data_IF_577590431183
#
_entry.id   IF_577590431183
#
_cell.length_a   1.000
_cell.length_b   1.000
_cell.length_c   1.000
_cell.angle_alpha   90.00
_cell.angle_beta   90.00
_cell.angle_gamma   90.00
#
_symmetry.space_group_name_H-M   'P 1'
#
loop_
_entity.id
_entity.type
_entity.pdbx_description
1 polymer ?
#
# COMPACT_ATOMS: atom_id res chain seq x y z
N UNK A 1 -22.95 25.71 -31.98
CA UNK A 1 -23.31 25.10 -30.34
C UNK A 1 -21.74 24.15 -30.19
N UNK A 2 -20.86 26.25 -29.82
CA UNK A 2 -19.85 25.21 -29.42
C UNK A 2 -19.24 24.73 -28.24
N UNK A 3 -18.91 23.22 -28.62
CA UNK A 3 -18.40 22.74 -26.73
C UNK A 3 -17.44 23.03 -26.58
N UNK A 4 -17.33 23.87 -25.65
CA UNK A 4 -16.10 24.18 -24.99
C UNK A 4 -15.94 23.09 -23.90
N UNK A 5 -15.02 22.14 -24.55
CA UNK A 5 -14.13 21.10 -23.94
C UNK A 5 -13.39 21.91 -23.10
N UNK A 6 -13.55 22.48 -21.71
CA UNK A 6 -12.44 22.59 -21.09
C UNK A 6 -11.65 21.80 -20.59
N UNK A 7 -10.29 21.62 -21.60
CA UNK A 7 -9.29 20.53 -21.52
C UNK A 7 -8.86 20.97 -19.56
N UNK A 8 -9.12 19.40 -19.05
CA UNK A 8 -8.73 19.55 -17.99
C UNK A 8 -7.11 19.62 -18.43
N UNK A 9 -6.74 20.49 -16.67
CA UNK A 9 -5.26 21.42 -17.22
C UNK A 9 -4.54 20.30 -16.47
N UNK A 10 -4.77 19.96 -15.44
CA UNK A 10 -3.89 18.47 -14.40
C UNK A 10 -5.18 17.25 -14.25
N UNK A 11 -4.26 16.09 -14.61
CA UNK A 11 -4.91 15.30 -14.08
C UNK A 11 -4.14 14.41 -12.74
N UNK A 12 -4.64 14.05 -11.84
CA UNK A 12 -4.37 13.35 -10.52
C UNK A 12 -4.74 12.00 -10.12
N UNK A 13 -4.42 11.39 -10.16
CA UNK A 13 -4.20 10.04 -9.33
C UNK A 13 -4.02 9.34 -8.12
N UNK A 14 -4.55 9.04 -7.15
CA UNK A 14 -4.32 8.84 -5.98
C UNK A 14 -3.97 7.11 -6.29
N UNK A 15 -3.13 7.22 -5.20
CA UNK A 15 -1.91 5.73 -4.73
C UNK A 15 -2.60 5.43 -3.32
N UNK A 16 -3.47 4.53 -3.31
CA UNK A 16 -3.66 4.04 -2.26
C UNK A 16 -2.31 3.13 -1.41
N UNK A 17 -2.29 4.00 -0.46
CA UNK A 17 -0.93 2.98 0.47
C UNK A 17 -1.53 2.13 1.46
N UNK A 18 -1.03 2.19 2.77
CA UNK A 18 -1.12 1.15 3.11
C UNK A 18 -2.68 0.98 3.93
N UNK A 19 -3.35 2.08 4.11
CA UNK A 19 -4.95 1.76 4.71
C UNK A 19 -6.00 1.29 3.56
N UNK A 20 -5.56 -0.01 3.70
CA UNK A 20 -6.24 -1.01 2.57
C UNK A 20 -7.56 -1.32 3.81
N UNK A 21 -8.66 -1.87 3.00
CA UNK A 21 -9.57 -2.91 4.03
C UNK A 21 -8.84 -4.09 4.55
N UNK A 22 -8.05 -4.65 3.91
CA UNK A 22 -7.34 -5.90 4.09
C UNK A 22 -6.21 -5.65 5.03
N UNK A 23 -5.80 -4.81 4.54
CA UNK A 23 -4.25 -4.32 6.07
C UNK A 23 -5.56 -4.63 7.24
N UNK A 24 -6.56 -3.18 7.19
CA UNK A 24 -7.41 -3.35 8.61
C UNK A 24 -7.64 -4.71 8.81
N UNK A 25 -8.13 -5.25 8.49
CA UNK A 25 -8.93 -6.97 8.82
C UNK A 25 -7.76 -7.24 9.52
N UNK A 26 -6.21 -7.20 8.78
CA UNK A 26 -5.54 -8.03 9.28
C UNK A 26 -4.83 -7.59 10.91
N UNK A 27 -4.86 -6.34 11.18
CA UNK A 27 -4.28 -5.21 12.29
C UNK A 27 -5.47 -5.62 13.02
N UNK A 28 -7.11 -6.15 12.54
CA UNK A 28 -7.75 -6.64 14.03
C UNK A 28 -8.03 -7.96 14.07
N UNK A 29 -7.17 -9.11 13.50
CA UNK A 29 -7.44 -10.45 14.01
C UNK A 29 -5.90 -10.52 14.30
N UNK A 30 -4.93 -10.10 13.86
CA UNK A 30 -3.42 -9.89 14.83
C UNK A 30 -3.94 -9.50 16.11
N UNK A 31 -4.55 -8.28 16.21
CA UNK A 31 -4.77 -7.45 17.47
C UNK A 31 -5.72 -8.26 18.80
N UNK A 32 -6.83 -9.52 18.19
CA UNK A 32 -7.62 -9.97 18.95
C UNK A 32 -6.86 -11.34 19.25
N UNK A 33 -5.98 -12.00 18.56
CA UNK A 33 -4.89 -13.05 18.90
C UNK A 33 -3.82 -12.93 19.68
N UNK A 34 -3.22 -11.94 19.46
CA UNK A 34 -1.98 -11.30 20.54
C UNK A 34 -3.23 -11.26 21.49
N UNK A 35 -3.60 -10.35 21.68
CA UNK A 35 -4.43 -10.34 23.10
C UNK A 35 -4.59 -11.70 23.93
N UNK A 36 -5.73 -12.46 23.11
CA UNK A 36 -6.01 -13.82 23.23
C UNK A 36 -5.13 -14.71 23.97
N UNK A 37 -3.64 -14.72 23.01
CA UNK A 37 -3.06 -15.79 23.30
C UNK A 37 -1.84 -14.91 24.59
N UNK A 38 -1.73 -13.63 24.62
CA UNK A 38 -1.48 -13.18 26.11
C UNK A 38 -1.98 -13.17 27.19
N UNK A 39 -3.45 -12.96 27.56
CA UNK A 39 -4.11 -13.35 28.15
C UNK A 39 -4.36 -14.95 28.95
N UNK A 40 -4.34 -15.71 28.05
CA UNK A 40 -4.45 -17.06 27.95
C UNK A 40 -3.38 -17.55 28.93
N UNK A 41 -1.85 -16.66 28.62
CA UNK A 41 -0.33 -17.64 28.95
C UNK A 41 -0.81 -16.53 30.21
N UNK A 42 -0.87 -15.86 30.56
CA UNK A 42 -1.09 -14.96 32.10
C UNK A 42 -1.98 -15.24 33.26
N UNK A 43 -2.76 -16.11 32.48
CA UNK A 43 -4.14 -16.61 33.20
C UNK A 43 -3.97 -18.11 33.29
N UNK A 44 -2.79 -19.05 32.89
CA UNK A 44 -1.96 -19.82 32.96
C UNK A 44 -1.10 -19.44 34.27
N UNK A 45 -0.54 -18.53 34.26
CA UNK A 45 0.51 -17.70 35.24
C UNK A 45 -0.39 -17.67 36.60
N UNK A 46 -1.37 -16.72 36.40
CA UNK A 46 -2.15 -16.16 37.61
C UNK A 46 -2.32 -17.24 38.67
N UNK A 47 -3.22 -18.20 37.59
CA UNK A 47 -4.25 -19.67 38.50
C UNK A 47 -5.62 -18.43 38.24
N UNK A 48 -5.95 -17.75 37.30
CA UNK A 48 -6.95 -16.71 37.56
C UNK A 48 -7.37 -16.70 36.06
N UNK A 49 -8.75 -16.80 35.54
CA UNK A 49 -9.57 -16.95 34.03
C UNK A 49 -9.29 -15.54 33.99
N UNK A 50 -8.36 -15.39 32.86
CA UNK A 50 -8.62 -13.24 32.17
C UNK A 50 -9.67 -13.46 31.04
N UNK A 51 -10.02 -15.10 30.28
CA UNK A 51 -10.50 -15.06 29.37
C UNK A 51 -12.25 -14.78 29.55
N UNK A 52 -12.64 -14.29 28.76
CA UNK A 52 -14.45 -14.84 29.39
C UNK A 52 -14.96 -15.91 28.29
N UNK A 53 -14.34 -16.54 27.01
CA UNK A 53 -14.45 -17.30 26.32
C UNK A 53 -14.34 -18.97 26.74
N UNK A 54 -13.10 -19.10 27.39
CA UNK A 54 -12.56 -20.49 27.93
C UNK A 54 -11.96 -20.06 29.04
N UNK A 55 -11.40 -20.90 30.21
CA UNK A 55 -10.90 -21.28 31.56
C UNK A 55 -9.09 -21.76 31.18
N UNK A 56 -8.15 -20.86 30.82
CA UNK A 56 -6.80 -21.16 30.64
C UNK A 56 -5.79 -21.82 32.01
N UNK A 57 -6.55 -21.38 33.49
CA UNK A 57 -6.33 -21.49 34.20
C UNK A 57 -5.66 -22.65 34.95
N UNK A 58 -6.58 -23.49 33.92
CA UNK A 58 -5.78 -25.54 34.81
C UNK A 58 -4.73 -25.74 33.74
N UNK A 59 -4.33 -24.59 32.88
CA UNK A 59 -2.90 -25.09 31.93
C UNK A 59 -2.05 -25.18 32.72
N UNK A 60 -0.63 -25.70 32.51
CA UNK A 60 1.32 -26.08 33.20
C UNK A 60 1.45 -24.43 32.14
N UNK A 61 1.44 -24.01 33.19
CA UNK A 61 2.48 -22.32 32.42
C UNK A 61 3.52 -22.91 31.67
N UNK A 62 4.56 -23.58 32.00
CA UNK A 62 5.77 -24.33 31.05
C UNK A 62 5.37 -25.71 30.91
N UNK A 63 5.38 -26.36 29.36
CA UNK A 63 6.08 -25.20 28.47
C UNK A 63 5.00 -24.47 27.92
N UNK A 64 3.28 -24.59 28.24
CA UNK A 64 2.21 -24.31 27.48
C UNK A 64 2.29 -22.92 27.45
N UNK A 65 1.82 -22.60 28.66
CA UNK A 65 1.22 -20.73 29.21
C UNK A 65 2.31 -20.21 28.78
N UNK A 66 4.13 -20.15 28.96
CA UNK A 66 5.12 -19.68 28.31
C UNK A 66 5.28 -19.55 27.11
N UNK A 67 4.96 -20.51 26.05
CA UNK A 67 4.62 -20.24 24.71
C UNK A 67 3.81 -19.48 24.09
N UNK A 68 2.40 -19.31 25.04
CA UNK A 68 1.17 -18.63 24.78
C UNK A 68 1.42 -17.40 25.04
N UNK A 69 2.62 -17.10 26.18
CA UNK A 69 2.76 -15.58 26.41
C UNK A 69 3.72 -15.06 25.66
N UNK A 70 4.70 -16.05 25.01
CA UNK A 70 5.48 -15.59 23.50
C UNK A 70 4.81 -15.46 22.34
N UNK A 71 3.85 -16.24 22.22
CA UNK A 71 3.12 -16.32 21.25
C UNK A 71 2.03 -14.66 21.01
N UNK A 72 1.51 -14.15 22.01
CA UNK A 72 0.92 -13.15 22.18
C UNK A 72 1.71 -11.85 22.34
N UNK A 73 2.62 -11.71 22.96
CA UNK A 73 3.96 -10.76 22.92
C UNK A 73 4.11 -10.54 21.65
N UNK A 74 4.60 -11.54 20.80
CA UNK A 74 5.10 -11.70 19.28
C UNK A 74 4.11 -10.78 18.65
N UNK A 75 2.64 -11.78 18.65
CA UNK A 75 1.23 -11.00 18.01
C UNK A 75 0.83 -9.40 18.54
N UNK A 76 1.00 -9.56 19.36
CA UNK A 76 0.92 -7.57 19.53
C UNK A 76 1.94 -6.84 19.23
N UNK A 77 2.98 -7.32 19.38
CA UNK A 77 4.43 -6.45 18.33
C UNK A 77 3.72 -6.00 17.08
N UNK A 78 3.51 -7.46 16.23
CA UNK A 78 3.07 -7.13 14.93
C UNK A 78 2.06 -6.46 14.94
N UNK A 79 0.63 -6.60 15.93
CA UNK A 79 -0.44 -5.80 15.71
C UNK A 79 0.24 -4.18 15.76
N UNK A 80 0.88 -3.62 16.44
CA UNK A 80 1.22 -2.10 17.11
C UNK A 80 1.72 -1.91 15.64
N UNK A 81 2.61 -2.81 14.36
CA UNK A 81 3.54 -2.68 13.78
C UNK A 81 2.19 -2.30 12.44
N UNK A 82 1.57 -3.06 11.92
CA UNK A 82 0.34 -2.73 11.32
C UNK A 82 -0.43 -1.77 11.02
N UNK A 83 -0.68 -1.09 12.67
CA UNK A 83 -1.60 -0.17 13.09
C UNK A 83 -0.28 0.97 12.61
N UNK A 84 0.91 1.04 13.00
CA UNK A 84 1.53 1.96 12.62
C UNK A 84 1.84 2.33 11.01
N UNK A 85 1.89 1.18 10.27
CA UNK A 85 1.67 1.55 9.08
C UNK A 85 0.40 1.83 8.67
N UNK A 86 -0.64 1.44 8.78
CA UNK A 86 -2.44 2.07 8.99
C UNK A 86 -1.89 3.44 9.21
N UNK A 87 -1.56 3.67 10.69
CA UNK A 87 -1.86 5.42 10.71
C UNK A 87 -0.85 5.94 9.94
N UNK A 88 0.26 5.95 9.40
CA UNK A 88 1.39 6.54 8.58
C UNK A 88 1.01 6.62 7.08
N UNK A 89 -0.05 5.85 7.11
CA UNK A 89 -0.30 5.10 5.76
C UNK A 89 0.81 5.42 4.84
N UNK A 90 1.54 4.62 5.04
CA UNK A 90 3.26 4.04 4.17
C UNK A 90 2.62 3.52 3.00
N UNK A 91 3.48 4.06 1.99
CA UNK A 91 3.37 3.68 0.81
C UNK A 91 2.46 4.24 -0.50
N UNK A 92 1.14 5.86 0.55
CA UNK A 92 0.08 5.89 0.07
C UNK A 92 0.68 7.08 -0.96
N UNK A 93 0.03 7.95 -1.69
CA UNK A 93 0.18 9.40 -2.54
C UNK A 93 -0.11 9.58 -3.58
N UNK A 94 0.19 10.20 -4.34
CA UNK A 94 -0.39 10.53 -5.36
C UNK A 94 0.83 10.52 -6.50
N UNK A 95 0.00 10.78 -8.00
CA UNK A 95 0.67 10.93 -9.44
C UNK A 95 -0.64 12.46 -9.81
N UNK A 96 0.52 13.28 -9.98
CA UNK A 96 0.19 14.82 -10.36
C UNK A 96 0.65 14.74 -12.17
N UNK A 97 -0.25 15.26 -13.04
CA UNK A 97 0.18 15.82 -14.28
C UNK A 97 -0.63 17.22 -14.69
N UNK A 98 0.17 17.77 -14.93
CA UNK A 98 -0.07 19.48 -14.60
C UNK A 98 0.60 20.36 -16.34
N UNK A 99 -0.46 20.25 -16.89
CA UNK A 99 -0.41 21.06 -18.43
C UNK A 99 0.06 22.40 -18.14
N UNK A 100 -0.48 23.05 -17.39
CA UNK A 100 -0.38 24.53 -16.91
C UNK A 100 0.90 24.83 -16.75
N UNK A 101 1.87 24.24 -15.38
CA UNK A 101 2.87 24.14 -14.83
C UNK A 101 3.89 23.30 -15.67
N UNK A 102 3.35 22.55 -16.53
CA UNK A 102 4.92 21.89 -17.55
C UNK A 102 5.25 21.17 -16.31
N UNK A 103 4.45 20.24 -14.79
CA UNK A 103 5.21 19.30 -14.18
C UNK A 103 4.39 17.86 -13.90
N UNK A 104 5.07 16.55 -13.71
CA UNK A 104 4.78 15.78 -13.29
C UNK A 104 5.22 15.76 -11.73
N UNK A 105 4.39 15.75 -11.02
CA UNK A 105 4.93 15.25 -9.80
C UNK A 105 4.49 13.87 -9.10
N UNK A 106 4.92 12.97 -8.61
CA UNK A 106 5.02 11.82 -8.10
C UNK A 106 5.36 11.83 -6.61
N UNK A 107 4.08 11.41 -5.80
CA UNK A 107 4.43 12.13 -4.61
C UNK A 107 4.09 10.46 -3.23
N UNK A 108 4.70 10.14 -2.26
CA UNK A 108 4.67 8.84 -1.82
C UNK A 108 5.03 8.91 -0.39
N UNK A 109 4.13 8.79 0.63
CA UNK A 109 4.33 8.66 1.72
C UNK A 109 4.87 7.47 2.22
N UNK A 110 6.65 7.43 2.82
CA UNK A 110 7.19 6.03 3.24
C UNK A 110 7.14 6.23 5.18
N UNK A 111 8.08 5.31 5.47
CA UNK A 111 8.22 5.24 6.83
C UNK A 111 8.31 6.88 8.10
N UNK A 112 7.64 6.59 9.01
CA UNK A 112 8.74 8.26 9.68
C UNK A 112 10.00 8.16 9.60
N UNK A 113 10.78 9.44 9.55
CA UNK A 113 11.98 9.76 9.64
C UNK A 113 12.30 10.83 8.41
N UNK A 114 13.30 11.36 8.68
CA UNK A 114 13.48 12.27 8.02
C UNK A 114 12.92 12.42 6.14
N UNK A 115 12.98 11.20 5.55
CA UNK A 115 12.54 11.33 4.31
C UNK A 115 11.39 10.20 4.26
N UNK A 116 10.13 11.01 5.14
CA UNK A 116 8.90 10.34 4.98
C UNK A 116 8.39 10.89 3.80
N UNK A 117 8.75 11.89 3.22
CA UNK A 117 7.77 11.88 2.06
C UNK A 117 8.58 12.33 0.52
N UNK A 118 7.98 11.49 0.05
CA UNK A 118 9.44 11.40 -1.33
C UNK A 118 8.47 11.98 -2.59
N UNK A 119 8.79 12.72 -2.95
CA UNK A 119 8.33 13.54 -4.42
C UNK A 119 9.29 13.68 -5.28
N UNK A 120 9.22 13.46 -5.94
CA UNK A 120 9.71 13.79 -7.83
C UNK A 120 8.95 14.48 -8.74
N UNK A 121 9.76 15.39 -8.93
CA UNK A 121 9.30 16.65 -10.32
C UNK A 121 10.52 16.38 -11.41
N UNK A 122 9.36 15.79 -12.50
CA UNK A 122 9.32 16.20 -14.05
C UNK A 122 9.09 16.87 -14.72
N UNK A 123 9.70 17.53 -15.83
CA UNK A 123 9.60 18.52 -16.73
C UNK A 123 8.43 17.82 -17.78
N UNK A 124 7.41 17.71 -18.30
CA UNK A 124 6.85 17.25 -19.04
C UNK A 124 7.23 17.21 -20.20
N UNK A 125 8.17 17.87 -20.59
CA UNK A 125 9.08 17.42 -21.54
C UNK A 125 9.91 17.04 -22.01
N UNK A 126 10.21 16.22 -20.61
CA UNK A 126 11.15 15.12 -20.35
C UNK A 126 10.91 14.01 -20.62
N UNK A 127 9.19 13.20 -20.72
CA UNK A 127 8.31 12.26 -20.38
C UNK A 127 8.28 12.23 -22.01
N UNK A 128 8.49 11.06 -21.93
CA UNK A 128 8.86 10.00 -23.33
C UNK A 128 7.82 9.46 -23.38
N UNK A 129 7.37 8.24 -22.71
CA UNK A 129 5.96 7.44 -23.37
C UNK A 129 5.65 6.76 -21.59
N UNK A 130 4.59 6.52 -21.43
CA UNK A 130 3.63 5.61 -20.54
C UNK A 130 4.16 4.01 -20.65
N UNK A 131 4.81 3.13 -19.85
CA UNK A 131 4.77 1.88 -20.19
C UNK A 131 4.16 1.23 -19.31
N UNK A 132 3.48 0.33 -20.22
CA UNK A 132 2.45 -0.75 -19.53
C UNK A 132 3.53 -1.90 -19.28
N UNK A 133 3.75 -2.66 -18.21
CA UNK A 133 4.36 -4.02 -17.91
C UNK A 133 3.28 -5.38 -17.47
N UNK A 134 3.10 -6.16 -18.54
CA UNK A 134 2.32 -7.32 -18.31
C UNK A 134 3.01 -8.13 -18.38
N UNK A 135 2.86 -9.08 -16.91
CA UNK A 135 3.49 -10.45 -17.06
C UNK A 135 2.34 -11.63 -16.29
N UNK A 136 2.12 -12.37 -17.43
CA UNK A 136 1.42 -13.46 -16.34
C UNK A 136 2.51 -14.95 -16.19
N UNK A 137 1.76 -15.57 -15.35
CA UNK A 137 2.04 -16.51 -15.13
C UNK A 137 2.10 -16.83 -13.58
N UNK A 138 2.50 -17.87 -12.65
CA UNK A 138 2.49 -18.00 -11.41
C UNK A 138 3.54 -16.55 -10.80
N UNK A 139 4.03 -15.77 -11.03
CA UNK A 139 3.99 -14.38 -10.09
C UNK A 139 3.86 -12.83 -11.73
N UNK A 140 2.31 -13.36 -11.13
CA UNK A 140 2.05 -12.19 -12.86
C UNK A 140 2.34 -10.68 -12.15
N UNK A 141 2.37 -9.21 -12.63
CA UNK A 141 2.61 -8.11 -12.36
C UNK A 141 1.69 -7.43 -13.71
N UNK A 142 1.29 -6.24 -13.51
CA UNK A 142 0.59 -5.53 -14.10
C UNK A 142 0.61 -4.11 -14.00
N UNK A 143 1.53 -3.19 -14.27
CA UNK A 143 2.20 -2.03 -13.69
C UNK A 143 2.21 -1.19 -14.87
N UNK A 144 1.83 0.40 -14.72
CA UNK A 144 2.37 1.39 -15.25
C UNK A 144 3.65 2.40 -15.04
N UNK A 145 4.59 2.34 -15.89
CA UNK A 145 5.80 3.18 -15.54
C UNK A 145 5.83 4.46 -16.74
N UNK A 146 6.32 5.64 -15.82
CA UNK A 146 6.38 6.66 -16.76
C UNK A 146 8.13 6.43 -16.89
N UNK A 147 8.00 6.74 -18.52
CA UNK A 147 9.57 6.80 -18.86
C UNK A 147 9.95 8.34 -19.29
N UNK A 148 11.19 8.61 -18.76
CA UNK A 148 11.24 9.79 -18.61
C UNK A 148 12.82 10.09 -19.30
N UNK A 149 13.15 10.87 -19.61
CA UNK A 149 14.69 10.72 -20.77
C UNK A 149 15.95 11.13 -20.04
N UNK A 150 15.80 11.29 -18.79
CA UNK A 150 16.84 11.70 -18.23
C UNK A 150 16.43 10.68 -17.05
N UNK A 151 15.95 10.10 -16.18
CA UNK A 151 15.27 9.24 -15.51
C UNK A 151 14.70 7.81 -15.23
N UNK A 152 15.19 6.39 -14.48
CA UNK A 152 15.27 5.29 -14.75
C UNK A 152 13.67 5.31 -15.20
N UNK A 153 12.81 4.21 -15.35
CA UNK A 153 11.42 4.01 -15.39
C UNK A 153 10.48 4.28 -13.52
N UNK A 154 9.99 5.14 -13.70
CA UNK A 154 9.34 5.37 -12.69
C UNK A 154 7.93 4.72 -12.23
N UNK A 155 7.47 4.26 -11.30
CA UNK A 155 6.06 3.24 -11.14
C UNK A 155 5.47 4.08 -10.76
N UNK A 156 4.51 4.29 -11.37
CA UNK A 156 3.12 5.19 -11.38
C UNK A 156 2.22 4.11 -10.64
N UNK A 157 1.89 2.92 -11.11
CA UNK A 157 0.99 1.79 -10.00
C UNK A 157 2.11 1.29 -8.65
N UNK A 158 0.84 0.99 -7.76
CA UNK A 158 0.83 0.49 -6.58
C UNK A 158 1.78 -0.69 -6.69
N UNK A 159 2.70 -1.30 -5.81
CA UNK A 159 3.10 -2.51 -5.39
C UNK A 159 2.03 -3.18 -5.09
N UNK A 160 1.97 -4.76 -5.44
CA UNK A 160 1.00 -5.13 -4.94
C UNK A 160 -0.13 -6.65 -5.53
N UNK A 161 -1.19 -6.49 -5.29
CA UNK A 161 -1.66 -7.30 -6.46
C UNK A 161 -2.11 -6.66 -7.61
N UNK A 162 -1.90 -7.32 -8.60
CA UNK A 162 -2.00 -6.85 -10.21
C UNK A 162 -3.50 -6.69 -10.53
N UNK A 163 -3.34 -5.36 -11.23
CA UNK A 163 -4.86 -4.74 -11.01
C UNK A 163 -5.27 -5.68 -12.81
N UNK A 164 -6.66 -5.02 -12.39
CA UNK A 164 -7.36 -5.51 -14.00
C UNK A 164 -6.94 -5.26 -15.32
N UNK A 165 -7.00 -5.98 -16.50
CA UNK A 165 -5.82 -5.59 -17.57
C UNK A 165 -6.69 -4.40 -17.94
N UNK A 166 -8.15 -4.64 -17.85
CA UNK A 166 -8.91 -3.58 -18.51
C UNK A 166 -8.58 -2.66 -17.81
N UNK A 167 -8.57 -2.24 -16.38
CA UNK A 167 -8.42 -0.59 -15.64
C UNK A 167 -6.99 -0.67 -16.06
N UNK A 168 -6.05 -1.61 -16.40
CA UNK A 168 -4.56 -1.22 -16.30
C UNK A 168 -4.43 -0.59 -17.82
N UNK A 169 -5.05 -0.94 -18.83
CA UNK A 169 -5.13 -0.30 -20.20
C UNK A 169 -6.03 0.84 -20.37
N UNK A 170 -6.90 1.16 -19.61
CA UNK A 170 -7.74 1.99 -19.60
C UNK A 170 -7.06 3.18 -19.42
N UNK A 171 -6.08 3.40 -17.60
CA UNK A 171 -5.84 4.00 -17.37
C UNK A 171 -4.39 4.33 -17.89
N UNK A 172 -3.47 3.40 -18.56
CA UNK A 172 -2.12 4.01 -19.46
C UNK A 172 -2.69 4.49 -21.00
N UNK A 173 -3.97 4.35 -21.30
CA UNK A 173 -4.27 5.02 -22.58
C UNK A 173 -5.02 6.50 -22.37
N UNK A 174 -5.50 6.68 -20.99
CA UNK A 174 -6.13 7.78 -20.26
C UNK A 174 -4.88 8.55 -20.27
N UNK A 175 -3.61 8.23 -19.79
CA UNK A 175 -2.55 9.31 -19.48
C UNK A 175 -1.62 9.18 -20.50
N UNK A 176 -1.63 8.41 -21.13
CA UNK A 176 -0.45 8.50 -22.31
C UNK A 176 -1.67 9.47 -23.41
N UNK A 177 -2.72 9.57 -23.40
CA UNK A 177 -3.02 10.32 -24.52
C UNK A 177 -3.47 11.80 -23.73
N UNK A 178 -3.14 11.89 -22.34
CA UNK A 178 -3.64 13.07 -21.95
C UNK A 178 -1.92 13.76 -22.04
N UNK A 179 -0.60 13.22 -21.99
CA UNK A 179 0.41 13.44 -22.07
C UNK A 179 0.82 13.53 -23.53
N UNK A 180 -0.03 12.99 -24.39
CA UNK A 180 0.23 12.99 -25.82
C UNK A 180 1.59 12.75 -26.38
N UNK A 181 1.65 11.45 -25.27
CA UNK A 181 3.08 10.34 -26.06
C UNK A 181 2.50 9.19 -26.05
N UNK A 182 3.65 8.02 -26.65
CA UNK A 182 2.93 6.82 -27.18
C UNK A 182 3.17 6.11 -25.92
N UNK A 183 1.90 5.17 -25.55
CA UNK A 183 1.51 3.94 -24.61
C UNK A 183 2.79 2.46 -25.51
N UNK A 184 3.79 2.43 -24.76
CA UNK A 184 4.71 1.20 -24.89
C UNK A 184 4.28 -0.50 -24.12
N UNK A 185 4.81 -0.98 -24.65
CA UNK A 185 4.82 -2.31 -23.43
C UNK A 185 3.27 -2.94 -23.32
N UNK A 186 2.14 -2.83 -24.40
CA UNK A 186 1.42 -3.94 -24.96
C UNK A 186 1.79 -5.39 -25.58
#
# INVERSE_FOLDING_TARGET
MTINRTKEQTLRQDVLGSRRLSNLLWAVIVTMGGIGFLLAGLSSYLKTNLLIVSDPSGLQFIPQGIALTFYGVAGLLLAIYLWLLLAWNVGGGYNEFNKETGKVVIFRQGYPGKNRQVEVDIPLAEVQSVRAEIREGLNPKRALYLRSKKRRDLPLTRVGEPIALSTLENKGAELARFLEVPLEGL
#
